data_IF_038102371195
#
_entry.id   IF_038102371195
#
_cell.length_a   1.000
_cell.length_b   1.000
_cell.length_c   1.000
_cell.angle_alpha   90.00
_cell.angle_beta   90.00
_cell.angle_gamma   90.00
#
_symmetry.space_group_name_H-M   'P 1'
#
loop_
_entity.id
_entity.type
_entity.pdbx_description
1 polymer ?
#
# COMPACT_ATOMS: atom_id res chain seq x y z
N UNK A 1 3.13 -13.61 -2.01
CA UNK A 1 2.24 -12.25 -2.43
C UNK A 1 2.02 -11.86 -3.49
N UNK A 2 2.72 -11.63 -4.92
CA UNK A 2 2.26 -11.41 -6.47
C UNK A 2 1.48 -12.16 -6.58
N UNK A 3 1.03 -13.43 -6.23
CA UNK A 3 0.27 -14.74 -6.90
C UNK A 3 -1.07 -14.15 -6.06
N UNK A 4 -1.34 -13.41 -5.28
CA UNK A 4 -2.45 -13.17 -4.64
C UNK A 4 -3.16 -11.97 -5.09
N UNK A 5 -2.08 -11.14 -5.29
CA UNK A 5 -2.20 -9.33 -6.09
C UNK A 5 -3.04 -9.89 -7.36
N UNK A 6 -2.37 -10.85 -7.84
CA UNK A 6 -2.97 -10.73 -9.34
C UNK A 6 -4.06 -11.85 -9.28
N UNK A 7 -4.22 -12.83 -8.57
CA UNK A 7 -6.04 -13.18 -7.76
C UNK A 7 -6.38 -12.16 -7.71
N UNK A 8 -6.41 -10.79 -6.95
CA UNK A 8 -7.11 -10.20 -6.55
C UNK A 8 -7.66 -9.10 -7.90
N UNK A 9 -6.81 -9.30 -9.04
CA UNK A 9 -7.14 -8.62 -10.27
C UNK A 9 -6.07 -7.44 -10.23
N UNK A 10 -5.01 -7.33 -10.01
CA UNK A 10 -4.01 -6.76 -9.92
C UNK A 10 -2.90 -7.31 -10.72
N UNK A 11 -2.15 -6.04 -12.39
CA UNK A 11 -1.68 -6.72 -12.90
C UNK A 11 -0.32 -5.92 -12.02
N UNK A 12 0.72 -6.69 -11.49
CA UNK A 12 1.56 -6.21 -10.97
C UNK A 12 3.35 -6.65 -11.66
N UNK A 13 4.04 -5.63 -11.47
CA UNK A 13 5.71 -5.05 -11.67
C UNK A 13 6.05 -5.30 -10.60
N UNK A 14 6.90 -6.35 -10.58
CA UNK A 14 8.43 -6.35 -9.80
C UNK A 14 9.19 -5.52 -9.82
N UNK A 15 9.42 -4.58 -8.56
CA UNK A 15 10.77 -3.57 -9.01
C UNK A 15 12.13 -4.27 -7.59
N UNK A 16 12.78 -4.52 -8.07
CA UNK A 16 13.63 -5.45 -6.61
C UNK A 16 12.70 -6.28 -6.06
N UNK A 17 13.04 -5.47 -4.69
CA UNK A 17 12.07 -6.27 -3.40
C UNK A 17 11.01 -5.87 -3.20
N UNK A 18 10.14 -5.36 -4.43
CA UNK A 18 8.98 -4.13 -4.26
C UNK A 18 8.18 -5.29 -5.36
N UNK A 19 6.78 -5.15 -5.01
CA UNK A 19 5.63 -5.48 -5.54
C UNK A 19 4.99 -4.20 -5.98
N UNK A 20 4.62 -3.90 -7.53
CA UNK A 20 4.39 -2.21 -7.59
C UNK A 20 3.08 -2.78 -8.47
N UNK A 21 2.11 -1.70 -8.38
CA UNK A 21 0.60 -2.16 -9.18
C UNK A 21 -0.03 -1.04 -8.64
N UNK A 22 -0.81 -0.40 -9.63
CA UNK A 22 -1.78 0.45 -9.88
C UNK A 22 -3.29 -0.12 -9.15
N UNK A 23 -3.48 1.01 -8.08
CA UNK A 23 -4.57 1.11 -7.19
C UNK A 23 -5.22 2.24 -7.37
N UNK A 24 -6.94 1.56 -7.48
CA UNK A 24 -8.04 2.66 -7.31
C UNK A 24 -8.65 2.76 -5.80
N UNK A 25 -8.09 4.19 -5.43
CA UNK A 25 -8.77 4.64 -4.22
C UNK A 25 -10.06 4.30 -4.08
N UNK A 26 -10.94 3.15 -3.44
CA UNK A 26 -11.74 3.29 -3.17
C UNK A 26 -12.76 3.96 -2.23
N UNK A 27 -12.23 4.36 -1.26
CA UNK A 27 -12.89 4.96 0.02
C UNK A 27 -12.09 6.61 0.72
N UNK A 28 -12.80 7.14 1.57
CA UNK A 28 -11.87 8.83 1.68
C UNK A 28 -11.99 9.51 1.02
N UNK A 29 -11.61 10.73 1.43
CA UNK A 29 -11.65 12.01 0.42
C UNK A 29 -10.72 12.24 -1.23
N UNK A 30 -10.24 10.81 -1.18
CA UNK A 30 -9.44 10.58 -2.64
C UNK A 30 -10.25 9.32 -3.72
N UNK A 31 -11.22 9.48 -2.98
CA UNK A 31 -11.92 8.03 -3.93
C UNK A 31 -11.88 8.78 -5.55
N UNK A 32 -11.87 7.73 -5.96
CA UNK A 32 -11.77 7.31 -7.78
C UNK A 32 -10.46 7.77 -8.16
N UNK A 33 -9.55 8.09 -7.63
CA UNK A 33 -8.24 8.42 -8.01
C UNK A 33 -7.31 6.87 -8.06
N UNK A 34 -6.35 7.00 -8.88
CA UNK A 34 -5.48 5.90 -9.42
C UNK A 34 -4.18 6.62 -8.40
N UNK A 35 -3.63 5.36 -8.04
CA UNK A 35 -2.25 5.87 -7.69
C UNK A 35 -1.30 4.45 -7.75
N UNK A 36 -0.21 4.30 -7.63
CA UNK A 36 0.18 3.01 -7.39
C UNK A 36 1.11 2.58 -6.26
N UNK A 37 0.77 1.80 -5.53
CA UNK A 37 1.17 0.93 -4.63
C UNK A 37 2.53 0.33 -4.76
N UNK A 38 3.05 0.28 -4.16
CA UNK A 38 4.89 -0.66 -3.71
C UNK A 38 4.43 -1.25 -3.11
N UNK A 39 4.58 -2.49 -2.82
CA UNK A 39 4.97 -3.50 -1.52
C UNK A 39 6.13 -3.95 -1.21
N UNK A 40 6.84 -4.53 0.09
CA UNK A 40 7.85 -4.88 0.06
C UNK A 40 8.13 -6.48 0.32
N UNK A 41 8.39 -7.11 -0.40
CA UNK A 41 8.55 -8.12 -0.57
C UNK A 41 9.11 -8.85 0.81
N UNK A 42 8.27 -9.80 2.04
CA UNK A 42 8.81 -10.17 2.44
C UNK A 42 9.40 -11.47 2.63
N UNK A 43 10.48 -11.51 3.18
CA UNK A 43 10.72 -13.61 2.88
C UNK A 43 9.52 -14.11 3.39
N UNK A 44 9.47 -14.18 4.72
CA UNK A 44 8.09 -15.16 5.61
C UNK A 44 6.91 -15.02 4.62
N UNK A 45 6.66 -14.26 4.32
CA UNK A 45 5.19 -14.02 3.67
C UNK A 45 4.83 -15.43 3.38
N UNK A 46 3.34 -15.64 4.10
CA UNK A 46 2.62 -14.90 4.66
C UNK A 46 2.67 -14.51 6.41
N UNK A 47 3.64 -14.91 7.33
CA UNK A 47 3.91 -14.87 8.12
C UNK A 47 4.21 -13.97 8.65
N UNK A 48 4.71 -12.86 7.80
CA UNK A 48 4.50 -10.94 8.01
C UNK A 48 3.99 -10.42 7.36
N UNK A 49 3.24 -9.31 7.33
CA UNK A 49 2.94 -8.31 6.00
C UNK A 49 4.41 -7.68 6.01
N UNK A 50 3.93 -6.74 4.56
CA UNK A 50 5.08 -5.42 4.36
C UNK A 50 4.73 -4.65 5.81
N UNK A 51 6.23 -3.85 5.57
CA UNK A 51 6.04 -3.02 6.97
C UNK A 51 5.05 -1.60 6.28
N UNK A 52 4.70 -1.35 5.92
CA UNK A 52 4.17 -0.15 4.92
C UNK A 52 3.88 -0.02 3.76
N UNK A 53 2.85 0.36 3.39
CA UNK A 53 2.62 0.60 1.63
C UNK A 53 3.74 1.86 1.44
N UNK A 54 4.59 1.89 -0.08
CA UNK A 54 4.90 3.02 -1.03
C UNK A 54 3.57 3.31 -1.77
N UNK A 55 3.42 4.85 -1.47
CA UNK A 55 2.86 5.41 -2.44
C UNK A 55 3.33 6.52 -3.34
N UNK A 56 2.56 6.42 -4.76
CA UNK A 56 3.01 7.47 -5.73
C UNK A 56 1.26 7.65 -6.96
N UNK A 57 1.58 9.14 -6.37
CA UNK A 57 2.31 10.31 -6.24
C UNK A 57 2.60 10.80 -4.63
N UNK A 58 3.25 11.25 -4.17
CA UNK A 58 2.98 11.87 -2.94
C UNK A 58 1.86 12.30 -2.19
N UNK A 59 1.08 11.58 -1.89
CA UNK A 59 -0.02 12.27 -1.67
C UNK A 59 0.09 13.14 0.38
N UNK A 60 1.07 12.31 1.20
CA UNK A 60 1.26 12.81 2.46
C UNK A 60 0.37 11.89 3.09
N UNK A 61 0.00 11.76 4.57
CA UNK A 61 -1.00 11.44 5.09
C UNK A 61 -1.11 11.95 6.95
N UNK A 62 -2.17 12.23 6.89
CA UNK A 62 -2.06 13.17 8.28
C UNK A 62 -1.77 13.20 9.88
N UNK A 63 -1.57 11.70 9.74
CA UNK A 63 -0.92 11.44 11.35
C UNK A 63 0.46 10.99 11.49
N UNK A 64 1.39 11.80 9.80
CA UNK A 64 2.66 10.97 10.11
C UNK A 64 3.61 10.32 9.35
N UNK A 65 4.82 10.53 10.06
CA UNK A 65 5.34 9.29 10.14
C UNK A 65 5.43 8.69 8.30
N UNK A 66 5.82 9.94 7.59
CA UNK A 66 5.77 9.79 5.67
C UNK A 66 7.33 9.88 5.70
N UNK A 67 8.09 9.02 4.81
CA UNK A 67 9.62 9.04 4.72
C UNK A 67 9.81 8.88 3.03
N UNK A 68 10.86 9.17 2.61
CA UNK A 68 11.56 9.05 1.66
C UNK A 68 11.23 7.61 1.03
N UNK A 69 10.44 6.86 -0.04
CA UNK A 69 11.02 5.80 -0.96
C UNK A 69 11.98 5.85 -1.35
N UNK A 70 12.95 3.99 -1.59
CA UNK A 70 13.38 3.57 -2.01
C UNK A 70 13.09 3.23 -4.08
N UNK A 71 12.06 3.41 -4.21
CA UNK A 71 11.10 3.50 -4.98
C UNK A 71 11.73 4.56 -6.31
N UNK A 72 12.42 5.43 -5.58
CA UNK A 72 12.78 6.81 -6.18
C UNK A 72 12.22 8.05 -5.74
N UNK A 73 12.35 9.21 -6.80
CA UNK A 73 11.62 10.75 -6.38
C UNK A 73 10.06 9.80 -7.30
N UNK A 74 8.93 10.99 -6.17
CA UNK A 74 8.00 11.23 -6.17
C UNK A 74 7.07 9.95 -5.82
N UNK A 75 7.82 8.95 -5.01
CA UNK A 75 7.33 8.19 -4.41
C UNK A 75 7.59 8.65 -2.85
N UNK A 76 6.79 8.35 -1.52
CA UNK A 76 6.92 8.37 -0.21
C UNK A 76 6.53 7.07 0.57
N UNK A 77 6.89 6.61 1.48
CA UNK A 77 6.69 5.55 2.61
C UNK A 77 5.76 5.47 3.68
N UNK A 78 4.61 5.28 4.00
CA UNK A 78 4.26 5.47 5.21
C UNK A 78 4.45 4.24 6.18
N UNK A 79 5.11 4.58 7.06
CA UNK A 79 5.41 3.82 8.11
C UNK A 79 4.14 3.09 8.74
N UNK A 80 3.59 2.54 8.49
CA UNK A 80 1.59 2.53 8.89
C UNK A 80 2.03 0.97 8.58
N UNK A 81 2.55 0.09 9.74
CA UNK A 81 2.15 -1.65 9.62
C UNK A 81 0.38 -2.10 9.76
N UNK A 82 0.15 -3.41 9.08
CA UNK A 82 -1.09 -3.54 9.43
C UNK A 82 -0.93 -4.35 10.86
N UNK A 83 -1.69 -3.26 11.46
CA UNK A 83 -1.37 -3.82 13.42
C UNK A 83 -2.39 -5.13 13.38
N UNK A 84 -3.34 -5.57 12.78
CA UNK A 84 -4.55 -6.75 12.99
C UNK A 84 -3.82 -7.48 11.90
N UNK A 85 -2.90 -7.65 11.61
CA UNK A 85 -2.29 -8.51 10.62
C UNK A 85 -2.81 -10.56 11.05
N UNK A 86 -2.33 -10.84 12.17
CA UNK A 86 -2.49 -12.35 12.33
C UNK A 86 -4.26 -12.25 12.23
N UNK A 87 -5.27 -11.59 12.18
CA UNK A 87 -6.43 -11.94 11.93
C UNK A 87 -7.13 -12.28 10.30
N UNK A 88 -6.32 -11.86 9.66
CA UNK A 88 -6.50 -11.85 7.97
C UNK A 88 -4.99 -11.60 7.53
N UNK A 89 -4.19 -13.28 6.98
CA UNK A 89 -2.99 -12.98 6.65
C UNK A 89 -2.80 -13.53 5.49
N UNK A 90 -4.05 -12.61 4.43
CA UNK A 90 -3.95 -12.56 2.96
C UNK A 90 -4.16 -11.23 2.08
N UNK A 91 -3.86 -11.37 1.14
CA UNK A 91 -3.82 -10.32 0.18
C UNK A 91 -4.97 -8.88 0.32
N UNK A 92 -5.98 -9.58 0.55
CA UNK A 92 -7.55 -9.25 0.70
C UNK A 92 -7.12 -8.63 2.09
N UNK A 93 -7.00 -9.09 2.90
CA UNK A 93 -6.82 -8.43 4.53
C UNK A 93 -5.98 -7.33 4.51
N UNK A 94 -4.94 -6.94 3.55
CA UNK A 94 -3.89 -6.08 3.07
C UNK A 94 -4.45 -5.10 2.19
N UNK A 95 -5.74 -5.49 1.15
CA UNK A 95 -5.99 -4.36 0.88
C UNK A 95 -6.99 -3.72 1.64
N UNK A 96 -7.86 -4.66 2.00
CA UNK A 96 -8.13 -3.92 3.36
C UNK A 96 -7.62 -2.87 4.20
N UNK A 97 -6.52 -3.00 4.90
CA UNK A 97 -5.81 -1.92 5.43
C UNK A 97 -5.54 -1.00 4.37
N UNK A 98 -4.99 -1.18 3.20
CA UNK A 98 -5.07 0.26 2.69
C UNK A 98 -6.46 0.89 2.41
N UNK A 99 -7.18 0.52 2.79
CA UNK A 99 -9.20 1.01 2.00
C UNK A 99 -8.74 1.94 3.67
N UNK A 100 -8.42 1.32 4.65
CA UNK A 100 -8.12 2.26 6.09
C UNK A 100 -7.85 3.53 6.14
N UNK A 101 -5.81 3.16 5.36
CA UNK A 101 -5.38 4.76 5.16
C UNK A 101 -5.66 5.68 4.61
N UNK A 102 -6.32 5.06 3.36
CA UNK A 102 -7.09 6.00 2.29
C UNK A 102 -8.40 6.72 3.06
N UNK A 103 -8.88 5.83 3.42
CA UNK A 103 -10.07 6.89 4.27
C UNK A 103 -9.75 8.02 5.46
N UNK A 104 -8.71 7.76 6.14
CA UNK A 104 -8.18 8.94 6.72
C UNK A 104 -7.32 10.08 6.35
N UNK A 105 -7.24 9.92 4.91
CA UNK A 105 -6.64 11.24 4.19
C UNK A 105 -7.46 12.36 4.24
N UNK A 106 -7.15 13.54 4.31
CA UNK A 106 -7.47 14.91 4.16
C UNK A 106 -8.20 15.04 2.55
N UNK A 107 -8.91 16.32 2.29
CA UNK A 107 -9.03 16.83 1.23
C UNK A 107 -8.12 17.62 0.41
N UNK A 108 -7.71 17.90 -0.56
CA UNK A 108 -7.02 18.70 -1.22
C UNK A 108 -7.61 19.80 -1.24
N UNK A 109 -6.93 21.09 -0.22
CA UNK A 109 -7.11 22.37 -0.14
C UNK A 109 -7.59 23.16 -1.78
#
# INVERSE_FOLDING_TARGET
>A
MLAGLAAAGYTVDQRGEFAVFDYMIEVGPRAGETVKIGLALVQDWPLSPPPGPHISPCLGHPHGAVHPSPLGEGWEYWSRPAANWPTDRTVRGYLRHLRTLFSQLEPQA
#
